data_IF_871292116118
#
_entry.id   IF_871292116118
#
_cell.length_a   1.000
_cell.length_b   1.000
_cell.length_c   1.000
_cell.angle_alpha   90.00
_cell.angle_beta   90.00
_cell.angle_gamma   90.00
#
_symmetry.space_group_name_H-M   'P 1'
#
loop_
_entity.id
_entity.type
_entity.pdbx_description
1 polymer ?
#
# COMPACT_ATOMS: atom_id res chain seq x y z
N UNK A 1 -27.67 13.63 -5.01
CA UNK A 1 -26.80 14.55 -3.38
C UNK A 1 -25.54 13.74 -3.31
N UNK A 2 -24.75 14.47 -3.57
CA UNK A 2 -23.42 14.03 -2.98
C UNK A 2 -23.45 14.32 -2.15
N UNK A 3 -23.45 13.52 -1.02
CA UNK A 3 -23.27 12.95 0.49
C UNK A 3 -21.67 13.48 0.79
N UNK A 4 -21.26 14.56 1.63
CA UNK A 4 -20.25 15.28 1.70
C UNK A 4 -19.19 14.30 2.56
N UNK A 5 -18.51 13.90 1.82
CA UNK A 5 -17.42 13.07 1.95
C UNK A 5 -16.82 13.00 3.44
N UNK A 6 -16.93 11.74 3.78
CA UNK A 6 -16.30 12.04 6.00
C UNK A 6 -15.08 11.94 5.53
N UNK A 7 -14.62 12.87 6.28
CA UNK A 7 -12.89 13.50 6.88
C UNK A 7 -12.81 13.01 8.25
N UNK A 8 -11.84 12.02 8.19
CA UNK A 8 -11.13 11.83 9.51
C UNK A 8 -10.00 11.83 9.51
N UNK A 9 -9.38 12.42 10.45
CA UNK A 9 -8.02 13.33 10.13
C UNK A 9 -7.11 11.95 10.30
N UNK A 10 -5.65 12.34 9.01
CA UNK A 10 -5.00 11.15 8.89
C UNK A 10 -5.25 10.03 8.36
N UNK A 11 -6.65 9.77 7.87
CA UNK A 11 -7.10 8.80 6.88
C UNK A 11 -7.78 8.65 5.88
N UNK A 12 -6.86 8.25 5.36
CA UNK A 12 -7.58 8.16 3.41
C UNK A 12 -8.66 6.95 3.90
N UNK A 13 -9.72 7.40 3.54
CA UNK A 13 -11.25 6.31 3.65
C UNK A 13 -11.25 5.87 2.18
N UNK A 14 -11.21 3.99 1.83
CA UNK A 14 -11.13 3.85 0.66
C UNK A 14 -12.92 4.09 -0.26
N UNK A 15 -13.29 4.73 -0.26
CA UNK A 15 -14.48 4.92 -0.86
C UNK A 15 -14.76 4.62 -2.80
N UNK A 16 -15.29 4.79 -3.28
CA UNK A 16 -15.77 4.19 -4.63
C UNK A 16 -14.80 5.14 -5.83
N UNK A 17 -14.27 6.20 -4.87
CA UNK A 17 -13.11 7.42 -5.93
C UNK A 17 -11.81 6.37 -5.91
N UNK A 18 -11.52 6.33 -4.80
CA UNK A 18 -10.00 5.80 -4.35
C UNK A 18 -10.17 4.41 -5.01
N UNK A 19 -10.93 3.75 -4.91
CA UNK A 19 -11.35 2.34 -5.45
C UNK A 19 -11.46 2.49 -7.17
N UNK A 20 -11.81 3.45 -7.82
CA UNK A 20 -12.08 3.67 -9.32
C UNK A 20 -10.26 4.39 -9.63
N UNK A 21 -9.76 5.02 -8.77
CA UNK A 21 -8.23 5.94 -9.10
C UNK A 21 -7.18 4.60 -8.91
N UNK A 22 -7.41 3.82 -8.00
CA UNK A 22 -6.58 2.67 -7.52
C UNK A 22 -6.63 0.99 -8.22
N UNK A 23 -7.66 0.91 -9.22
CA UNK A 23 -8.14 -0.15 -9.55
C UNK A 23 -7.04 -0.75 -10.31
N UNK A 24 -6.03 -0.32 -11.30
CA UNK A 24 -4.48 -1.00 -11.62
C UNK A 24 -4.22 -1.40 -10.95
N UNK A 25 -3.76 -0.39 -9.76
CA UNK A 25 -2.24 -0.97 -8.63
C UNK A 25 -3.37 -1.83 -7.51
N UNK A 26 -3.88 -2.10 -7.41
CA UNK A 26 -4.97 -3.31 -7.11
C UNK A 26 -4.58 -4.41 -6.87
N UNK A 27 -5.61 -4.15 -8.59
CA UNK A 27 -5.60 -5.45 -9.19
C UNK A 27 -4.32 -6.29 -9.72
N UNK A 28 -3.17 -5.19 -10.12
CA UNK A 28 -1.71 -5.69 -9.66
C UNK A 28 -1.32 -6.32 -8.40
N UNK A 29 -1.44 -5.68 -7.33
CA UNK A 29 -1.12 -5.98 -5.87
C UNK A 29 -1.66 -7.60 -5.76
N UNK A 30 -2.93 -7.54 -6.12
CA UNK A 30 -3.75 -9.10 -6.26
C UNK A 30 -3.13 -9.76 -6.66
N UNK A 31 -2.95 -9.72 -8.01
CA UNK A 31 -1.95 -10.83 -8.67
C UNK A 31 -0.80 -11.77 -8.10
N UNK A 32 -0.16 -11.02 -7.13
CA UNK A 32 0.70 -11.26 -6.26
C UNK A 32 0.71 -12.57 -5.06
N UNK A 33 -0.57 -13.35 -4.97
CA UNK A 33 -1.03 -14.28 -4.72
C UNK A 33 -0.14 -15.21 -5.13
N UNK A 34 -0.12 -15.22 -6.40
CA UNK A 34 0.56 -16.15 -7.43
C UNK A 34 2.27 -16.52 -6.89
N UNK A 35 2.76 -17.32 -7.18
CA UNK A 35 4.37 -17.13 -6.70
C UNK A 35 4.95 -16.65 -8.34
N UNK A 36 4.40 -17.27 -9.48
CA UNK A 36 4.88 -17.29 -10.90
C UNK A 36 4.70 -15.71 -11.15
N UNK A 37 3.69 -15.06 -10.64
CA UNK A 37 3.55 -13.07 -10.90
C UNK A 37 4.55 -12.51 -10.22
N UNK A 38 4.81 -12.75 -8.96
CA UNK A 38 6.00 -12.18 -8.36
C UNK A 38 7.53 -12.72 -8.48
N UNK A 39 7.30 -13.68 -9.44
CA UNK A 39 8.74 -13.28 -10.06
C UNK A 39 8.87 -12.46 -11.40
N UNK A 40 7.66 -12.86 -11.92
CA UNK A 40 7.73 -12.02 -13.00
C UNK A 40 8.11 -10.50 -13.00
N UNK A 41 7.42 -9.94 -11.51
CA UNK A 41 7.39 -8.52 -11.09
C UNK A 41 9.24 -8.78 -11.07
N UNK A 42 9.19 -9.25 -9.88
CA UNK A 42 10.98 -9.26 -9.55
C UNK A 42 12.17 -9.40 -10.27
N UNK A 43 11.51 -9.99 -11.76
CA UNK A 43 12.90 -9.54 -13.07
C UNK A 43 12.52 -8.36 -13.76
N UNK A 44 11.36 -8.06 -13.52
CA UNK A 44 10.93 -6.79 -14.13
C UNK A 44 9.89 -5.98 -13.94
N UNK A 45 10.19 -4.72 -13.00
CA UNK A 45 9.28 -3.65 -12.16
C UNK A 45 8.33 -3.08 -12.76
N UNK A 46 8.99 -2.50 -13.93
CA UNK A 46 8.51 -1.54 -14.79
C UNK A 46 7.69 -1.82 -15.68
N UNK A 47 8.24 -3.51 -16.75
CA UNK A 47 7.54 -3.79 -17.10
C UNK A 47 6.00 -4.38 -16.64
N UNK A 48 6.21 -5.24 -15.46
CA UNK A 48 5.09 -5.53 -14.93
C UNK A 48 3.82 -4.68 -14.39
N UNK A 49 4.87 -3.36 -14.11
CA UNK A 49 3.44 -2.28 -13.92
C UNK A 49 2.90 -1.98 -15.13
N UNK A 50 3.47 -1.77 -16.18
CA UNK A 50 2.77 -1.42 -17.61
C UNK A 50 2.14 -2.78 -18.12
N UNK A 51 2.29 -3.71 -18.02
CA UNK A 51 0.98 -4.45 -18.25
C UNK A 51 -0.32 -4.14 -17.73
N UNK A 52 -0.14 -3.86 -16.49
CA UNK A 52 -1.40 -3.52 -15.42
C UNK A 52 -1.84 -1.79 -15.84
N UNK A 53 -1.12 -1.61 -16.42
CA UNK A 53 -1.62 0.14 -16.79
C UNK A 53 -1.60 0.71 -16.08
N UNK A 54 -0.58 0.89 -15.16
CA UNK A 54 0.02 1.56 -13.92
C UNK A 54 0.06 3.17 -14.22
N UNK A 55 -0.59 3.89 -13.33
CA UNK A 55 -0.03 5.69 -13.63
C UNK A 55 1.50 6.21 -13.47
N UNK A 56 1.83 6.59 -13.79
CA UNK A 56 3.32 7.38 -13.28
C UNK A 56 2.94 7.73 -11.99
N UNK A 57 2.34 7.95 -10.91
CA UNK A 57 2.20 8.17 -9.59
C UNK A 57 2.36 6.73 -9.02
N UNK A 58 1.29 5.96 -9.27
CA UNK A 58 1.57 4.41 -9.03
C UNK A 58 3.03 3.56 -8.45
N UNK A 59 3.37 3.83 -10.08
CA UNK A 59 4.51 3.50 -10.64
C UNK A 59 5.88 4.11 -9.52
N UNK A 60 6.00 5.35 -9.56
CA UNK A 60 6.74 6.36 -8.43
C UNK A 60 6.15 4.98 -6.91
N UNK A 61 5.63 5.10 -6.56
CA UNK A 61 5.24 5.26 -5.46
C UNK A 61 5.49 3.17 -5.09
N UNK A 62 5.53 2.49 -6.30
CA UNK A 62 6.10 0.87 -6.01
C UNK A 62 7.87 0.84 -6.46
N UNK A 63 8.35 2.15 -6.88
CA UNK A 63 9.80 2.19 -6.82
C UNK A 63 10.00 2.35 -5.42
N UNK A 64 9.72 3.37 -5.17
CA UNK A 64 10.03 3.81 -3.38
C UNK A 64 9.31 2.91 -2.46
N UNK A 65 8.81 1.77 -2.70
CA UNK A 65 8.21 0.85 -1.49
C UNK A 65 7.10 1.25 -1.05
N UNK A 66 7.12 2.68 -0.75
CA UNK A 66 6.36 3.19 0.20
C UNK A 66 4.86 2.94 0.05
N UNK A 67 4.08 2.36 1.54
CA UNK A 67 2.92 2.30 1.41
C UNK A 67 2.16 3.55 1.41
N UNK A 68 2.29 4.86 2.38
CA UNK A 68 1.78 5.93 2.33
C UNK A 68 1.56 6.10 1.13
N UNK A 69 2.53 6.27 -0.24
CA UNK A 69 2.25 7.02 -1.48
C UNK A 69 1.58 5.81 -2.26
N UNK A 70 1.33 4.39 -2.09
CA UNK A 70 0.54 3.64 -2.88
C UNK A 70 -0.70 3.48 -2.15
N UNK A 71 -1.29 4.45 -0.62
CA UNK A 71 -2.43 4.76 -0.47
C UNK A 71 -2.64 5.89 -0.84
N UNK A 72 -2.22 6.99 -1.03
CA UNK A 72 -2.66 8.08 -2.07
C UNK A 72 -2.49 7.98 -3.65
N UNK A 73 -1.71 6.99 -4.26
CA UNK A 73 -2.60 6.29 -5.44
C UNK A 73 -3.93 5.66 -5.39
N UNK A 74 -4.29 5.29 -4.31
CA UNK A 74 -5.69 4.83 -4.56
C UNK A 74 -5.66 3.24 -3.84
N UNK A 75 -4.17 2.89 -4.07
CA UNK A 75 -4.04 1.63 -3.03
C UNK A 75 -4.95 1.40 -1.54
N UNK A 76 -5.29 0.31 -1.48
CA UNK A 76 -6.06 -0.67 -0.11
C UNK A 76 -5.11 -1.06 0.35
N UNK A 77 -4.83 -1.19 1.47
CA UNK A 77 -4.10 -2.00 2.44
C UNK A 77 -4.01 -3.47 2.25
N UNK A 78 -4.94 -3.66 2.10
CA UNK A 78 -5.21 -5.53 2.14
C UNK A 78 -4.43 -6.11 0.77
N UNK A 79 -4.71 -5.06 -0.47
CA UNK A 79 -4.43 -5.50 -1.30
C UNK A 79 -2.82 -5.62 -1.84
N UNK A 80 -2.21 -4.19 -1.01
CA UNK A 80 -0.96 -3.84 -0.80
C UNK A 80 -0.02 -4.74 -0.01
N UNK A 81 -0.90 -5.78 1.04
CA UNK A 81 0.06 -6.32 1.84
C UNK A 81 0.85 -7.44 1.07
N UNK A 82 -0.05 -7.82 -0.42
CA UNK A 82 0.43 -8.57 -1.00
C UNK A 82 1.60 -8.29 -1.57
N UNK A 83 1.94 -6.88 -1.86
CA UNK A 83 2.96 -6.56 -2.36
C UNK A 83 4.24 -6.30 -1.08
N UNK A 84 3.75 -5.91 -0.05
CA UNK A 84 5.03 -5.60 1.26
C UNK A 84 5.22 -6.87 1.19
N UNK A 85 5.07 -8.16 1.08
CA UNK A 85 4.95 -9.70 1.62
C UNK A 85 5.93 -9.74 0.90
N UNK A 86 6.29 -9.65 -0.58
CA UNK A 86 7.67 -9.72 -1.60
C UNK A 86 8.87 -9.44 -0.96
N UNK A 87 8.63 -8.09 -0.10
CA UNK A 87 10.24 -7.56 0.77
C UNK A 87 10.14 -7.71 1.79
N UNK A 88 9.26 -9.07 2.56
CA UNK A 88 9.23 -8.83 3.71
C UNK A 88 8.92 -7.78 4.64
N UNK A 89 8.26 -7.05 4.19
CA UNK A 89 7.59 -5.74 5.36
C UNK A 89 6.38 -6.69 5.87
N UNK A 90 6.30 -6.47 6.73
CA UNK A 90 5.12 -6.85 8.27
C UNK A 90 4.77 -5.06 8.46
N UNK A 91 3.31 -5.69 9.05
CA UNK A 91 2.32 -4.46 9.72
C UNK A 91 2.92 -3.33 10.38
N UNK A 92 4.00 -3.82 11.35
CA UNK A 92 4.88 -3.12 12.09
C UNK A 92 5.59 -1.92 11.20
N UNK A 93 6.10 -2.46 9.99
CA UNK A 93 7.06 -1.65 8.85
C UNK A 93 5.74 -0.62 8.52
N UNK A 94 4.83 -0.84 8.19
CA UNK A 94 4.25 0.11 7.52
C UNK A 94 3.24 0.89 8.85
N UNK A 95 3.07 0.33 10.19
CA UNK A 95 2.59 1.26 11.11
C UNK A 95 4.49 2.76 11.23
N UNK A 96 5.17 2.44 11.15
CA UNK A 96 6.60 2.74 11.52
C UNK A 96 6.34 3.98 10.40
N UNK A 97 5.98 3.33 9.21
CA UNK A 97 6.27 4.68 7.61
C UNK A 97 5.00 5.23 8.15
N UNK A 98 3.81 5.05 8.82
CA UNK A 98 2.29 5.94 8.89
C UNK A 98 2.82 6.77 10.06
N UNK A 99 3.71 6.84 10.72
CA UNK A 99 3.93 7.53 12.08
C UNK A 99 5.31 8.69 11.99
N UNK A 100 5.94 8.10 11.50
CA UNK A 100 7.52 8.36 11.07
C UNK A 100 8.64 8.54 12.22
N UNK A 101 8.02 7.29 12.78
CA UNK A 101 8.93 6.03 13.77
C UNK A 101 9.69 5.28 13.16
N UNK A 102 10.92 5.17 14.03
CA UNK A 102 11.40 3.66 13.47
C UNK A 102 10.65 2.68 14.13
N UNK A 103 11.09 1.12 13.24
CA UNK A 103 9.95 0.25 13.50
C UNK A 103 10.24 -0.20 15.17
N UNK A 104 11.51 0.03 15.28
CA UNK A 104 11.66 0.09 17.05
C UNK A 104 10.55 0.76 17.75
N UNK A 105 10.75 1.91 17.50
CA UNK A 105 9.94 3.15 18.51
C UNK A 105 8.25 2.60 18.22
N UNK A 106 7.63 2.37 16.64
CA UNK A 106 6.83 1.92 17.16
C UNK A 106 6.37 0.90 17.85
N UNK A 107 7.26 -0.26 17.83
CA UNK A 107 6.62 -1.61 18.72
C UNK A 107 6.64 -1.05 19.86
N UNK A 108 7.69 0.16 20.69
CA UNK A 108 7.96 -0.13 21.98
C UNK A 108 6.57 0.72 22.13
N UNK A 109 6.08 1.85 21.07
CA UNK A 109 4.57 2.32 21.63
C UNK A 109 3.61 1.37 21.83
N UNK A 110 3.88 0.57 20.66
CA UNK A 110 2.81 -0.23 20.92
C UNK A 110 2.24 -1.30 22.49
N UNK A 111 3.47 -1.79 22.51
CA UNK A 111 3.71 -2.13 24.12
C UNK A 111 3.32 -1.74 24.89
N UNK A 112 3.64 -0.30 25.20
CA UNK A 112 2.99 0.67 26.12
C UNK A 112 1.45 1.19 25.70
N UNK A 113 1.13 0.99 25.04
CA UNK A 113 -0.32 1.15 24.74
C UNK A 113 -1.07 -0.10 25.40
N UNK A 114 -0.51 -1.08 25.49
CA UNK A 114 -1.45 -2.26 25.38
C UNK A 114 -1.12 -3.16 26.83
N UNK A 115 -0.67 -1.96 28.04
CA UNK A 115 -0.33 -2.14 29.34
C UNK A 115 -1.73 -1.70 29.87
N UNK A 116 -2.20 -0.76 29.09
CA UNK A 116 -3.33 -0.22 30.09
C UNK A 116 -4.79 -1.01 29.45
#
# INVERSE_FOLDING_TARGET
MNAEKRRIPGTTVFDGEQARKGYALNKMCFSFNEAANRAEFLRDEDAYCAKYGLTPQQREAIRNRNVLQLIEAGGNVYYLAKFAGIFGLDVQDIGAQQTGMTKEAFKARLLAAGRD
#
